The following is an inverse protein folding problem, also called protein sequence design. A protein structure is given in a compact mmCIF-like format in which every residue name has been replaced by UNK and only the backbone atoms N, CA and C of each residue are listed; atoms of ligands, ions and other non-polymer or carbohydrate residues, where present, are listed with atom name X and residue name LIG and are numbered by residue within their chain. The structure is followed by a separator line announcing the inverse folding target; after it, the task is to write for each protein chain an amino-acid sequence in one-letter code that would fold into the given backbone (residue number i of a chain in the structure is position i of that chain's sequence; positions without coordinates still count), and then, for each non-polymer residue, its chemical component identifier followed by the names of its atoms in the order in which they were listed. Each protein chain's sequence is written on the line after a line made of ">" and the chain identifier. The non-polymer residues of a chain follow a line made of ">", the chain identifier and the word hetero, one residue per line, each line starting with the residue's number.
data_IF_428086357386
#
_entry.id   IF_428086357386
#
_cell.length_a   1.000
_cell.length_b   1.000
_cell.length_c   1.000
_cell.angle_alpha   90.00
_cell.angle_beta   90.00
_cell.angle_gamma   90.00
#
_symmetry.space_group_name_H-M   'P 1'
#
loop_
_entity.id
_entity.type
_entity.pdbx_description
1 polymer ?
#
# COMPACT_ATOMS: atom_id res chain seq x y z
N UNK A 1 -17.48 10.05 5.27
CA UNK A 1 -16.67 11.20 5.83
C UNK A 1 -17.42 12.79 4.97
N UNK A 2 -17.12 13.56 5.73
CA UNK A 2 -17.53 15.11 5.23
C UNK A 2 -15.97 15.80 5.05
N UNK A 3 -15.86 16.57 4.34
CA UNK A 3 -14.42 17.34 4.34
C UNK A 3 -14.77 18.73 4.39
N UNK A 4 -14.64 19.07 5.62
CA UNK A 4 -14.49 20.96 5.68
C UNK A 4 -13.32 21.49 4.56
N UNK A 5 -13.58 22.74 4.01
CA UNK A 5 -12.72 23.66 3.07
C UNK A 5 -12.98 24.70 3.42
N UNK A 6 -11.52 25.64 2.59
CA UNK A 6 -11.58 27.20 3.01
C UNK A 6 -13.13 27.13 2.66
N UNK A 7 -13.94 27.27 1.33
CA UNK A 7 -14.75 27.50 0.95
C UNK A 7 -15.87 27.09 1.40
N UNK A 8 -16.16 26.24 2.09
CA UNK A 8 -17.35 24.93 2.30
C UNK A 8 -17.23 25.10 4.27
N UNK A 9 -17.30 26.00 5.17
CA UNK A 9 -17.54 26.24 6.30
C UNK A 9 -18.05 25.77 7.23
N UNK A 10 -18.29 24.44 7.66
CA UNK A 10 -19.09 23.48 8.41
C UNK A 10 -18.53 23.71 9.71
N UNK A 11 -19.45 24.52 10.76
CA UNK A 11 -19.10 23.97 11.96
C UNK A 11 -20.07 23.12 12.90
N UNK A 12 -21.11 22.88 12.53
CA UNK A 12 -21.71 21.98 12.88
C UNK A 12 -22.49 21.02 11.34
N UNK A 13 -22.30 19.89 11.33
CA UNK A 13 -22.72 19.02 10.22
C UNK A 13 -24.19 18.36 10.51
N UNK A 14 -24.56 18.17 12.12
CA UNK A 14 -25.78 17.87 11.92
C UNK A 14 -26.86 18.60 12.02
N UNK A 15 -26.84 20.18 11.92
CA UNK A 15 -27.55 20.77 12.12
C UNK A 15 -27.88 21.08 10.24
N UNK A 16 -26.60 20.80 9.53
CA UNK A 16 -26.69 21.12 7.84
C UNK A 16 -27.33 20.02 7.29
N UNK A 17 -27.27 18.33 7.61
CA UNK A 17 -28.02 17.50 7.52
C UNK A 17 -29.22 17.41 8.05
N UNK A 18 -29.55 18.22 8.86
CA UNK A 18 -31.11 18.24 9.27
C UNK A 18 -32.00 19.16 8.74
N UNK A 19 -30.92 20.12 8.26
CA UNK A 19 -31.31 21.50 6.97
C UNK A 19 -32.19 20.37 5.83
N UNK A 20 -31.61 19.81 5.72
CA UNK A 20 -31.73 19.12 3.92
C UNK A 20 -32.84 18.04 4.40
N UNK A 21 -34.00 17.97 3.71
CA UNK A 21 -34.58 16.78 3.94
C UNK A 21 -34.81 15.44 2.97
N UNK A 22 -33.34 15.56 2.64
CA UNK A 22 -32.91 14.50 1.82
C UNK A 22 -32.41 12.96 2.80
N UNK A 23 -32.17 13.54 3.44
CA UNK A 23 -31.35 12.71 4.42
C UNK A 23 -32.25 11.88 5.84
N UNK A 24 -32.69 10.57 5.96
CA UNK A 24 -32.92 10.22 7.08
C UNK A 24 -31.71 9.95 8.72
N UNK A 25 -32.44 11.13 9.33
CA UNK A 25 -30.33 11.33 10.49
C UNK A 25 -30.89 10.19 11.41
N UNK A 26 -31.96 9.16 11.19
CA UNK A 26 -31.76 7.74 12.01
C UNK A 26 -30.70 6.59 11.49
N UNK A 27 -30.29 7.03 10.53
CA UNK A 27 -29.45 6.24 9.69
C UNK A 27 -28.23 6.53 10.12
N UNK A 28 -27.83 7.58 11.01
CA UNK A 28 -26.43 8.32 11.81
C UNK A 28 -26.38 7.59 12.79
N UNK A 29 -25.44 7.27 12.87
CA UNK A 29 -25.23 6.60 14.52
C UNK A 29 -24.41 7.41 15.53
N UNK A 30 -23.23 8.15 14.73
CA UNK A 30 -22.76 9.00 15.37
C UNK A 30 -21.83 10.14 14.28
N UNK A 31 -21.77 10.77 14.67
CA UNK A 31 -21.06 12.12 13.84
C UNK A 31 -20.05 12.69 14.93
N UNK A 32 -18.79 12.19 14.22
CA UNK A 32 -17.22 12.98 15.07
C UNK A 32 -16.65 13.82 14.33
N UNK A 33 -16.86 15.10 14.89
CA UNK A 33 -15.59 16.09 14.59
C UNK A 33 -14.56 15.53 14.41
N UNK A 34 -13.08 16.08 13.59
CA UNK A 34 -11.79 15.99 13.74
C UNK A 34 -11.21 17.37 13.61
N UNK A 35 -11.00 18.08 14.84
CA UNK A 35 -9.88 19.41 14.55
C UNK A 35 -8.51 18.78 13.82
N UNK A 36 -7.67 19.83 13.45
CA UNK A 36 -6.13 19.64 13.22
C UNK A 36 -5.95 21.10 13.05
N UNK A 37 -4.73 21.10 13.70
CA UNK A 37 -3.66 22.32 13.55
C UNK A 37 -2.50 21.74 13.40
N UNK A 38 -1.47 22.79 12.52
CA UNK A 38 -0.45 22.86 12.67
C UNK A 38 0.76 22.55 13.85
N UNK A 39 1.95 21.69 14.53
CA UNK A 39 2.47 22.03 15.09
C UNK A 39 4.31 21.81 14.57
N UNK A 40 5.28 21.88 15.12
CA UNK A 40 6.42 22.07 15.17
C UNK A 40 7.17 21.51 16.09
N UNK A 41 8.31 20.69 16.00
CA UNK A 41 8.64 19.98 16.68
C UNK A 41 10.02 20.37 17.43
N UNK A 42 10.32 20.95 18.32
CA UNK A 42 11.87 21.80 18.94
C UNK A 42 12.62 21.06 19.17
N UNK A 43 12.29 19.47 19.45
CA UNK A 43 13.47 18.68 19.87
C UNK A 43 14.03 17.89 18.20
N UNK A 44 13.13 17.96 17.30
CA UNK A 44 14.17 17.69 16.10
C UNK A 44 14.00 18.73 14.92
N UNK A 45 15.27 18.72 14.87
CA UNK A 45 15.61 20.23 13.39
C UNK A 45 15.84 19.09 12.10
N UNK A 46 15.39 19.94 11.57
CA UNK A 46 15.32 19.67 9.84
C UNK A 46 16.74 19.31 9.69
N UNK A 47 17.35 18.22 8.94
CA UNK A 47 18.70 17.82 8.00
C UNK A 47 19.05 19.44 7.62
N UNK A 48 20.32 19.70 7.52
CA UNK A 48 21.01 20.71 6.35
C UNK A 48 20.32 20.16 5.11
N UNK A 49 20.12 21.15 4.17
CA UNK A 49 20.18 20.62 2.43
C UNK A 49 21.27 20.48 2.51
N UNK A 50 21.08 19.25 1.06
CA UNK A 50 22.36 18.39 0.74
C UNK A 50 23.37 19.72 -0.46
N UNK A 51 22.86 20.38 -0.84
CA UNK A 51 23.38 21.90 -1.84
C UNK A 51 23.89 22.51 -0.63
N UNK A 52 25.79 23.12 -0.56
CA UNK A 52 26.00 23.98 0.26
C UNK A 52 25.95 25.46 -0.50
N UNK A 53 25.45 25.58 -1.97
CA UNK A 53 24.92 26.73 -2.55
C UNK A 53 23.35 27.24 -2.45
N UNK A 54 22.46 26.54 -1.88
CA UNK A 54 21.41 26.93 -1.19
C UNK A 54 21.72 27.47 -0.52
N UNK A 55 21.88 29.22 -0.91
CA UNK A 55 22.06 30.28 -0.04
C UNK A 55 21.27 30.20 1.40
N UNK A 56 21.29 30.54 2.68
CA UNK A 56 20.77 30.68 3.57
C UNK A 56 19.99 32.28 3.18
N UNK A 57 19.38 32.43 2.49
CA UNK A 57 18.63 33.39 2.37
C UNK A 57 17.38 32.72 2.40
N UNK A 58 16.93 33.47 3.40
CA UNK A 58 14.84 33.09 4.18
C UNK A 58 15.28 31.46 4.79
N UNK A 59 15.89 30.85 5.05
CA UNK A 59 15.29 30.11 6.48
C UNK A 59 14.93 30.82 7.36
N UNK A 60 13.91 31.53 7.50
CA UNK A 60 13.07 31.78 8.80
C UNK A 60 13.72 30.97 10.08
N UNK A 61 13.74 31.66 11.70
CA UNK A 61 14.13 30.61 12.49
C UNK A 61 13.07 29.89 12.72
N UNK A 62 11.83 30.09 11.92
CA UNK A 62 10.65 29.22 11.96
C UNK A 62 10.33 27.87 10.85
N UNK A 63 11.78 27.87 10.16
CA UNK A 63 11.28 26.54 8.75
C UNK A 63 12.59 25.77 9.25
N UNK A 64 13.28 26.02 10.61
CA UNK A 64 13.79 25.01 11.51
C UNK A 64 13.65 23.93 11.79
N UNK A 65 12.30 23.77 12.11
CA UNK A 65 11.79 22.69 12.71
C UNK A 65 11.37 21.77 12.14
N UNK A 66 10.55 20.47 12.30
CA UNK A 66 10.40 19.54 11.47
C UNK A 66 8.49 19.79 11.64
N UNK A 67 7.79 20.33 10.78
CA UNK A 67 6.10 20.89 10.74
C UNK A 67 5.62 19.14 10.67
N UNK A 68 4.18 18.97 11.41
CA UNK A 68 3.39 17.99 11.60
C UNK A 68 1.95 18.37 12.33
N UNK A 69 1.11 17.68 12.26
CA UNK A 69 -0.22 17.98 12.71
C UNK A 69 -0.57 17.23 13.63
N UNK A 70 -1.42 18.22 14.84
CA UNK A 70 -1.66 17.89 16.11
C UNK A 70 -3.58 17.40 15.48
N UNK A 71 -4.27 16.55 15.72
CA UNK A 71 -5.81 16.74 16.41
C UNK A 71 -6.25 16.02 17.33
N UNK A 72 -7.56 17.15 17.26
CA UNK A 72 -8.18 17.15 18.65
C UNK A 72 -9.59 16.27 18.34
N UNK A 73 -9.91 15.11 19.06
CA UNK A 73 -11.10 14.01 19.28
C UNK A 73 -12.07 14.36 20.50
N UNK A 74 -13.35 13.61 19.75
CA UNK A 74 -14.43 13.73 21.13
C UNK A 74 -14.34 12.89 21.50
N UNK A 75 -15.31 12.54 22.52
CA UNK A 75 -15.24 11.13 23.60
C UNK A 75 -16.19 9.81 22.48
N UNK A 76 -17.30 10.58 21.73
CA UNK A 76 -17.51 9.91 20.93
C UNK A 76 -16.73 9.07 19.71
N UNK A 77 -15.17 9.15 19.82
CA UNK A 77 -15.04 9.20 18.36
C UNK A 77 -13.51 7.98 19.54
N UNK A 78 -13.53 7.77 20.49
CA UNK A 78 -12.87 7.12 21.15
C UNK A 78 -13.54 5.68 21.55
N UNK A 79 -14.62 5.98 21.72
CA UNK A 79 -15.71 4.97 22.23
C UNK A 79 -16.47 3.87 20.65
N UNK A 80 -15.76 4.17 19.95
CA UNK A 80 -16.17 3.58 18.09
C UNK A 80 -15.47 2.30 18.25
N UNK A 81 -13.95 2.16 18.82
CA UNK A 81 -12.94 0.96 18.98
C UNK A 81 -12.63 1.02 17.47
N UNK A 82 -12.35 1.91 16.68
CA UNK A 82 -12.17 1.47 15.29
C UNK A 82 -10.55 1.99 15.06
N UNK A 83 -9.92 2.60 15.80
CA UNK A 83 -8.45 2.34 15.51
C UNK A 83 -7.92 1.82 17.18
N UNK A 84 -6.92 0.91 16.85
CA UNK A 84 -6.52 -0.42 18.02
C UNK A 84 -5.02 1.11 17.99
N UNK A 85 -4.66 0.15 19.60
CA UNK A 85 -3.33 0.69 19.73
C UNK A 85 -2.43 -0.05 20.01
N UNK A 86 -1.10 -0.19 19.13
CA UNK A 86 -0.22 -1.15 18.69
C UNK A 86 0.34 -1.42 20.18
N UNK A 87 0.76 -0.31 20.97
CA UNK A 87 1.74 -0.50 22.39
C UNK A 87 0.88 0.95 23.27
N UNK A 88 0.29 0.66 24.62
CA UNK A 88 0.42 2.00 25.55
C UNK A 88 0.63 1.40 27.24
N UNK A 89 0.63 2.80 27.60
CA UNK A 89 0.86 2.48 28.74
C UNK A 89 0.48 1.61 30.04
N UNK A 90 1.16 0.79 30.74
CA UNK A 90 0.94 0.19 31.41
C UNK A 90 -0.60 0.28 32.47
N UNK A 91 -0.62 1.29 32.51
CA UNK A 91 -1.82 1.93 33.79
C UNK A 91 -3.35 1.70 32.74
N UNK A 92 -3.30 1.48 31.55
CA UNK A 92 -4.18 1.24 30.89
C UNK A 92 -4.97 0.12 30.29
N UNK A 93 -5.30 -0.70 30.89
CA UNK A 93 -5.94 -2.08 31.06
C UNK A 93 -6.39 -2.47 29.74
N UNK A 94 -6.93 -1.41 28.87
CA UNK A 94 -7.81 -1.65 27.28
C UNK A 94 -7.20 -0.63 26.51
N UNK A 95 -7.52 -0.38 25.18
CA UNK A 95 -7.31 0.84 24.38
C UNK A 95 -8.50 1.72 24.40
N UNK A 96 -9.36 1.38 25.06
CA UNK A 96 -10.57 2.80 25.37
C UNK A 96 -10.05 3.27 26.52
N UNK A 97 -9.88 2.78 27.46
CA UNK A 97 -9.26 3.22 28.85
C UNK A 97 -8.08 4.10 28.59
N UNK A 98 -7.25 4.19 27.40
CA UNK A 98 -5.94 5.16 26.73
C UNK A 98 -6.89 6.29 26.22
N UNK A 99 -7.82 6.14 25.17
CA UNK A 99 -8.57 6.74 24.51
C UNK A 99 -9.32 7.93 25.19
N UNK A 100 -10.19 7.48 26.28
CA UNK A 100 -11.18 7.82 27.46
C UNK A 100 -10.09 8.71 28.33
N UNK A 101 -8.36 8.52 28.33
CA UNK A 101 -7.87 9.12 29.00
C UNK A 101 -7.48 10.51 28.35
N UNK A 102 -6.83 10.32 27.31
CA UNK A 102 -6.49 11.04 26.55
C UNK A 102 -7.65 12.06 25.85
N UNK A 103 -9.05 11.82 26.27
CA UNK A 103 -9.94 12.81 26.00
C UNK A 103 -9.71 13.55 27.46
N UNK A 104 -10.01 13.06 28.55
CA UNK A 104 -9.94 13.73 29.47
C UNK A 104 -9.19 14.20 30.26
N UNK A 105 -7.91 13.99 29.80
CA UNK A 105 -6.48 14.58 30.36
C UNK A 105 -5.88 15.68 29.46
N UNK A 106 -5.46 16.36 29.16
CA UNK A 106 -4.69 17.58 28.67
C UNK A 106 -3.76 17.15 28.40
N UNK A 107 -3.11 16.71 29.68
CA UNK A 107 -1.76 16.54 29.64
C UNK A 107 -1.15 14.87 28.46
N UNK A 108 -2.17 14.66 28.09
CA UNK A 108 -1.78 12.93 27.50
C UNK A 108 -2.07 13.31 25.87
N UNK A 109 -1.31 12.54 25.14
CA UNK A 109 -1.69 12.64 23.91
C UNK A 109 -1.75 10.46 23.21
N UNK A 110 -2.05 10.32 22.20
CA UNK A 110 -1.69 9.58 21.29
C UNK A 110 -0.53 10.01 20.40
N UNK A 111 0.09 8.97 19.48
CA UNK A 111 0.33 8.98 18.64
C UNK A 111 -0.07 8.37 17.47
N UNK A 112 0.42 8.39 16.23
CA UNK A 112 0.26 7.67 15.24
C UNK A 112 1.29 6.57 15.05
N UNK A 113 0.51 5.58 14.33
CA UNK A 113 1.37 4.47 13.95
C UNK A 113 2.91 5.01 13.65
N UNK A 114 4.29 4.04 13.48
CA UNK A 114 5.42 4.43 13.11
C UNK A 114 5.71 5.78 13.00
N UNK A 115 5.20 6.53 14.04
CA UNK A 115 5.76 8.28 14.60
C UNK A 115 6.93 8.18 15.22
N UNK A 116 7.69 8.12 14.77
CA UNK A 116 9.05 8.56 14.49
C UNK A 116 9.24 10.49 15.15
N UNK A 117 8.28 11.51 15.44
CA UNK A 117 7.92 12.18 15.13
C UNK A 117 8.04 13.37 14.06
N UNK A 118 8.11 12.69 12.85
CA UNK A 118 8.93 13.39 11.54
C UNK A 118 8.29 12.96 10.22
N UNK A 119 8.11 13.48 9.37
CA UNK A 119 8.24 13.11 8.19
C UNK A 119 9.46 12.33 7.31
N UNK A 120 9.28 11.85 6.05
CA UNK A 120 10.79 10.90 5.66
C UNK A 120 12.08 11.90 5.32
N UNK A 121 12.34 12.79 6.61
CA UNK A 121 13.45 13.52 5.99
C UNK A 121 14.16 13.72 7.44
N UNK A 122 13.56 13.17 8.36
CA UNK A 122 14.67 13.40 9.73
C UNK A 122 14.78 11.95 10.08
N UNK A 123 15.87 12.21 10.91
CA UNK A 123 16.96 10.70 11.66
C UNK A 123 16.25 10.74 13.26
N UNK A 124 15.05 10.51 13.46
CA UNK A 124 14.89 10.90 14.85
C UNK A 124 14.09 8.74 15.65
N UNK A 125 14.38 9.46 17.15
CA UNK A 125 13.70 7.77 17.56
C UNK A 125 12.12 7.66 17.91
N UNK A 126 11.80 6.25 17.56
CA UNK A 126 10.31 6.24 18.06
C UNK A 126 9.60 6.52 18.79
N UNK A 127 8.73 7.60 19.31
CA UNK A 127 8.09 7.39 20.80
C UNK A 127 7.07 6.48 21.25
N UNK A 128 7.59 6.28 22.53
CA UNK A 128 7.12 5.06 23.35
C UNK A 128 6.47 5.82 24.41
N UNK A 129 5.51 5.01 24.81
CA UNK A 129 4.06 5.38 25.72
C UNK A 129 5.13 5.49 27.12
N UNK A 130 4.54 6.93 27.73
CA UNK A 130 5.45 7.19 28.54
C UNK A 130 6.65 8.24 28.40
N UNK A 131 6.86 8.51 27.32
CA UNK A 131 7.79 9.58 27.00
C UNK A 131 7.13 10.69 26.57
N UNK A 132 7.63 12.01 27.13
CA UNK A 132 6.92 13.33 26.66
C UNK A 132 7.50 14.07 25.77
N UNK A 133 6.63 14.27 24.69
CA UNK A 133 6.32 14.88 23.39
C UNK A 133 6.66 16.87 23.60
N UNK A 134 7.27 17.40 23.06
CA UNK A 134 6.91 18.71 23.20
C UNK A 134 6.35 19.55 21.65
N UNK A 135 5.52 20.02 21.93
CA UNK A 135 5.10 20.98 20.45
C UNK A 135 5.03 21.98 20.65
N UNK A 136 5.83 22.56 19.74
CA UNK A 136 5.81 24.29 19.49
C UNK A 136 4.15 24.52 18.51
N UNK A 137 3.53 25.42 19.04
CA UNK A 137 2.94 26.44 18.60
C UNK A 137 3.26 27.62 17.48
N UNK A 138 3.22 27.04 16.00
CA UNK A 138 3.59 27.98 15.28
C UNK A 138 3.05 29.92 15.33
N UNK A 139 1.78 29.38 15.84
CA UNK A 139 0.82 30.64 15.52
C UNK A 139 1.01 31.47 17.54
N UNK A 140 1.45 31.24 18.24
CA UNK A 140 1.53 31.63 19.36
C UNK A 140 3.36 31.60 19.95
N UNK A 141 3.87 30.98 19.40
CA UNK A 141 5.26 30.43 20.24
C UNK A 141 5.35 29.19 21.04
N UNK A 142 4.25 29.08 21.83
CA UNK A 142 4.29 28.62 23.01
C UNK A 142 4.90 27.18 22.82
N UNK A 143 5.30 25.86 23.52
CA UNK A 143 5.77 25.10 24.08
C UNK A 143 4.78 24.38 25.02
N UNK A 144 4.26 23.28 24.42
CA UNK A 144 3.38 22.25 25.42
C UNK A 144 3.78 21.32 25.17
N UNK A 145 3.61 20.93 26.29
CA UNK A 145 4.16 19.10 27.03
C UNK A 145 3.19 17.86 27.07
N UNK A 146 3.58 16.96 26.08
CA UNK A 146 2.36 15.76 26.07
C UNK A 146 3.19 14.65 26.46
N UNK A 147 2.22 13.86 27.21
CA UNK A 147 3.16 12.58 27.35
C UNK A 147 2.37 11.62 27.24
N UNK A 148 2.82 10.60 26.00
CA UNK A 148 2.36 9.33 25.24
C UNK A 148 1.95 8.24 26.16
N UNK A 149 0.58 8.59 25.79
CA UNK A 149 -0.48 7.58 26.60
C UNK A 149 -0.32 6.10 25.99
N UNK A 150 -0.22 6.23 24.70
CA UNK A 150 -0.13 5.11 23.57
C UNK A 150 0.01 5.50 21.85
N UNK A 151 0.68 4.66 21.06
CA UNK A 151 0.74 4.50 19.98
C UNK A 151 -0.62 3.45 19.02
N UNK A 152 -0.77 4.28 17.71
CA UNK A 152 -1.74 3.38 17.27
C UNK A 152 -0.69 2.53 16.38
N UNK A 153 -1.85 1.63 15.80
CA UNK A 153 -1.67 0.45 15.60
C UNK A 153 -1.15 1.11 13.84
N UNK A 154 -0.30 0.36 12.80
CA UNK A 154 -0.40 1.35 11.66
C UNK A 154 -1.51 0.48 10.75
N UNK A 155 -2.29 1.54 10.29
CA UNK A 155 -3.12 1.53 9.36
C UNK A 155 -2.38 1.40 7.56
N UNK A 156 -1.88 0.83 7.56
CA UNK A 156 -1.07 1.36 5.34
C UNK A 156 -1.82 1.69 4.67
N UNK A 157 -3.39 2.24 5.10
CA UNK A 157 -3.92 2.56 3.89
C UNK A 157 -3.67 3.80 3.91
N UNK A 158 -3.77 4.66 2.79
CA UNK A 158 -3.40 5.99 2.98
C UNK A 158 -4.55 7.01 3.10
N UNK A 159 -5.64 6.23 4.13
CA UNK A 159 -6.52 7.00 4.90
C UNK A 159 -6.09 7.25 6.23
N UNK A 160 -5.46 8.37 6.37
CA UNK A 160 -4.50 8.83 7.86
C UNK A 160 -5.32 9.89 8.22
N UNK A 161 -6.64 9.69 9.02
CA UNK A 161 -7.60 10.40 9.57
C UNK A 161 -6.60 11.23 10.76
N UNK A 162 -5.88 10.27 11.07
CA UNK A 162 -4.95 10.77 12.82
C UNK A 162 -3.55 11.11 12.37
N UNK A 163 -3.03 11.43 11.52
CA UNK A 163 -1.70 10.93 11.06
C UNK A 163 -0.69 12.27 12.50
N UNK A 164 -0.14 12.04 12.99
CA UNK A 164 0.89 12.69 14.19
C UNK A 164 0.33 12.74 15.50
N UNK A 165 0.21 13.92 16.44
CA UNK A 165 -0.23 13.72 17.83
C UNK A 165 -1.95 13.73 18.27
N UNK A 166 -2.40 13.36 18.56
CA UNK A 166 -3.70 13.53 18.92
C UNK A 166 -3.81 13.25 20.76
N UNK A 167 -4.92 14.43 20.59
CA UNK A 167 -5.42 14.99 22.29
C UNK A 167 -6.78 15.03 21.98
N UNK A 168 -7.67 15.06 23.33
CA UNK A 168 -9.09 15.74 23.48
C UNK A 168 -9.31 17.36 22.68
N UNK A 169 -10.62 17.01 22.45
CA UNK A 169 -10.83 18.25 21.36
C UNK A 169 -10.91 19.50 22.72
N UNK A 170 -10.93 19.42 23.87
CA UNK A 170 -10.97 20.57 24.57
C UNK A 170 -9.27 21.49 25.15
N UNK A 171 -8.81 20.35 24.81
CA UNK A 171 -7.38 20.39 25.22
C UNK A 171 -6.81 21.00 23.55
N UNK A 172 -6.97 20.42 22.64
CA UNK A 172 -6.78 20.64 21.35
C UNK A 172 -7.55 22.40 21.36
N UNK A 173 -8.62 22.35 21.78
CA UNK A 173 -9.43 24.32 21.44
C UNK A 173 -8.58 24.95 22.22
N UNK A 174 -8.15 24.76 23.55
CA UNK A 174 -7.21 25.84 24.43
C UNK A 174 -5.88 26.08 24.14
N UNK A 175 -5.38 25.12 23.33
CA UNK A 175 -4.11 25.18 23.27
C UNK A 175 -3.22 25.65 21.67
N UNK A 176 -4.60 25.18 21.12
CA UNK A 176 -3.83 24.88 19.28
C UNK A 176 -5.07 25.32 18.10
N UNK A 177 -6.31 26.06 18.99
CA UNK A 177 -7.24 26.76 18.37
C UNK A 177 -6.64 27.80 16.72
N UNK A 178 -5.36 28.34 17.79
CA UNK A 178 -4.51 29.71 16.92
C UNK A 178 -3.86 29.35 15.86
N UNK A 179 -3.53 28.31 16.05
CA UNK A 179 -2.74 27.72 14.79
C UNK A 179 -3.83 26.64 14.04
N UNK A 180 -4.67 26.58 14.58
CA UNK A 180 -5.99 25.65 13.11
C UNK A 180 -5.64 27.03 11.72
N UNK A 181 -5.71 26.30 11.10
CA UNK A 181 -6.02 26.34 9.56
C UNK A 181 -7.10 26.96 9.11
N UNK A 182 -8.14 26.82 10.12
CA UNK A 182 -9.98 26.95 10.33
C UNK A 182 -10.29 27.59 11.84
N UNK A 183 -9.66 27.91 12.21
CA UNK A 183 -9.80 28.52 13.88
C UNK A 183 -10.94 26.90 14.57
N UNK A 184 -11.84 27.61 15.25
CA UNK A 184 -12.19 26.42 16.13
C UNK A 184 -13.17 25.10 15.06
N UNK A 185 -13.41 25.63 14.04
CA UNK A 185 -13.87 24.90 12.92
C UNK A 185 -13.31 23.17 12.48
N UNK A 186 -14.46 22.21 13.12
CA UNK A 186 -13.59 20.93 12.58
C UNK A 186 -13.06 20.89 10.99
N UNK A 187 -11.74 19.98 10.45
CA UNK A 187 -11.36 19.81 9.54
C UNK A 187 -11.94 19.00 8.82
N UNK A 188 -12.51 17.98 9.21
CA UNK A 188 -13.25 16.50 8.88
C UNK A 188 -14.20 16.36 9.84
N UNK A 189 -15.32 15.50 9.11
CA UNK A 189 -16.91 15.34 10.38
C UNK A 189 -16.63 13.77 9.58
N UNK A 190 -16.23 12.72 10.59
CA UNK A 190 -16.16 11.32 10.41
C UNK A 190 -17.46 10.86 10.67
N UNK A 191 -18.31 10.25 10.41
CA UNK A 191 -20.04 9.48 10.54
C UNK A 191 -19.86 7.86 10.78
N UNK A 192 -20.31 7.68 11.30
CA UNK A 192 -20.09 6.69 11.95
C UNK A 192 -21.94 6.52 11.15
N UNK A 193 -22.73 4.94 9.87
CA UNK A 193 -23.56 4.96 9.40
C UNK A 193 -24.49 3.34 10.38
N UNK A 194 -25.36 3.15 10.28
CA UNK A 194 -25.82 1.96 10.66
C UNK A 194 -25.56 0.98 9.69
N UNK A 195 -25.43 -0.23 9.97
CA UNK A 195 -24.66 -1.46 9.54
C UNK A 195 -25.73 -2.33 8.17
N UNK A 196 -26.93 -1.63 8.34
CA UNK A 196 -28.16 -2.04 7.63
C UNK A 196 -27.96 -1.18 6.29
N UNK A 197 -27.53 0.14 6.35
CA UNK A 197 -27.42 1.53 4.92
C UNK A 197 -26.26 0.50 3.88
N UNK A 198 -26.70 1.23 2.60
CA UNK A 198 -25.49 0.99 1.28
C UNK A 198 -24.97 2.70 1.78
N UNK A 199 -23.65 2.28 2.37
CA UNK A 199 -22.56 3.46 2.49
C UNK A 199 -22.94 4.29 0.75
N UNK A 200 -22.72 3.91 -0.10
CA UNK A 200 -22.82 4.22 -1.43
C UNK A 200 -23.62 5.06 -1.83
N UNK A 201 -24.97 5.16 -1.41
CA UNK A 201 -26.34 5.45 -1.85
C UNK A 201 -26.31 6.48 -0.43
N UNK A 202 -26.33 6.16 0.55
CA UNK A 202 -25.98 6.82 1.72
C UNK A 202 -25.13 7.94 1.17
N UNK A 203 -23.71 7.48 1.02
CA UNK A 203 -23.03 8.48 0.44
C UNK A 203 -23.01 9.90 -0.33
N UNK A 204 -24.12 9.41 -1.37
CA UNK A 204 -24.59 10.53 -2.21
C UNK A 204 -26.11 11.26 -1.68
N UNK A 205 -26.48 10.59 -0.67
CA UNK A 205 -27.47 11.56 -0.50
C UNK A 205 -26.64 12.56 0.58
N UNK A 206 -25.91 12.35 1.46
CA UNK A 206 -25.37 13.58 2.35
C UNK A 206 -24.86 14.13 1.31
N UNK A 207 -24.41 13.47 0.26
CA UNK A 207 -23.84 14.76 -0.61
C UNK A 207 -24.23 15.78 -1.50
N UNK A 208 -25.82 15.57 -1.41
CA UNK A 208 -26.84 16.21 -2.35
C UNK A 208 -27.56 16.72 -0.88
N UNK A 209 -27.62 16.93 0.28
CA UNK A 209 -28.00 17.02 1.35
C UNK A 209 -27.42 18.37 1.29
N UNK A 210 -25.66 17.82 1.24
CA UNK A 210 -24.48 19.23 1.39
C UNK A 210 -24.34 20.28 0.13
N UNK A 211 -25.06 20.17 -0.88
CA UNK A 211 -25.01 20.29 -2.03
C UNK A 211 -25.56 22.47 -1.79
N UNK A 212 -25.29 22.33 -1.18
CA UNK A 212 -25.46 24.05 -0.32
C UNK A 212 -24.17 24.77 0.10
N UNK A 213 -23.44 23.63 0.65
CA UNK A 213 -22.00 23.88 1.10
C UNK A 213 -21.33 23.57 0.17
N UNK A 214 -21.35 22.63 -0.55
CA UNK A 214 -20.49 21.99 -1.48
C UNK A 214 -19.53 21.18 -0.70
N UNK A 215 -19.84 20.46 0.64
CA UNK A 215 -18.69 19.86 1.27
C UNK A 215 -18.57 18.74 0.52
N UNK A 216 -17.23 18.28 0.51
CA UNK A 216 -17.17 17.39 -0.25
C UNK A 216 -17.24 15.73 0.64
N UNK A 217 -18.36 14.87 0.02
CA UNK A 217 -18.27 13.68 0.77
C UNK A 217 -17.85 12.47 0.39
N UNK A 218 -16.54 11.80 0.92
CA UNK A 218 -16.08 10.59 0.93
C UNK A 218 -16.46 9.33 1.53
N UNK A 219 -17.07 8.13 0.83
CA UNK A 219 -17.05 6.88 1.97
C UNK A 219 -15.80 6.28 1.51
N UNK A 220 -15.15 5.68 2.96
CA UNK A 220 -14.50 5.32 3.26
C UNK A 220 -14.24 3.90 2.49
N UNK A 221 -14.93 2.75 2.55
CA UNK A 221 -14.67 1.80 1.69
C UNK A 221 -14.33 1.89 0.34
N UNK A 222 -14.89 3.21 -0.44
CA UNK A 222 -14.83 3.26 -2.00
C UNK A 222 -13.09 4.20 -2.19
N UNK A 223 -12.93 4.61 -1.30
CA UNK A 223 -11.64 5.53 -0.53
C UNK A 223 -10.65 4.20 -0.84
N UNK A 224 -10.44 2.85 -0.12
CA UNK A 224 -9.97 1.60 0.49
C UNK A 224 -9.93 1.42 -1.27
N UNK A 225 -10.56 0.87 -1.75
CA UNK A 225 -11.31 0.02 -3.13
C UNK A 225 -9.98 1.20 -4.01
N UNK A 226 -10.16 2.03 -4.09
CA UNK A 226 -9.55 3.36 -5.11
C UNK A 226 -8.23 3.31 -4.96
N UNK A 227 -7.37 3.02 -3.92
CA UNK A 227 -6.08 3.13 -3.03
C UNK A 227 -5.52 1.62 -3.87
N UNK A 228 -6.42 0.34 -3.28
CA UNK A 228 -6.15 -1.00 -3.65
C UNK A 228 -5.80 -0.92 -5.02
N UNK A 229 -7.09 -0.24 -6.31
CA UNK A 229 -7.13 -0.38 -7.49
C UNK A 229 -6.10 0.31 -8.71
N UNK A 230 -5.38 1.83 -7.87
CA UNK A 230 -4.36 2.06 -8.28
C UNK A 230 -2.73 1.09 -8.24
N UNK A 231 -2.54 0.75 -6.97
CA UNK A 231 -1.47 -0.39 -6.77
C UNK A 231 -1.43 -1.34 -8.24
N UNK A 232 -3.28 -2.07 -7.74
CA UNK A 232 -3.45 -3.07 -8.64
C UNK A 232 -3.28 -3.08 -10.05
N UNK A 233 -3.28 -1.47 -10.38
CA UNK A 233 -3.35 -1.39 -12.24
C UNK A 233 -1.90 -1.02 -12.19
N UNK A 234 -1.05 -0.40 -11.34
CA UNK A 234 0.69 -0.70 -11.53
C UNK A 234 1.12 -1.88 -11.49
N UNK A 235 0.97 -3.17 -11.16
CA UNK A 235 1.01 -4.15 -10.77
C UNK A 235 0.35 -5.27 -12.32
N UNK A 236 -0.22 -4.86 -12.26
CA UNK A 236 -0.63 -5.30 -13.95
C UNK A 236 -0.18 -5.23 -15.07
N UNK A 237 0.77 -4.20 -15.01
CA UNK A 237 1.44 -3.36 -16.12
C UNK A 237 2.99 -4.05 -15.81
N UNK A 238 3.00 -4.35 -14.82
CA UNK A 238 4.66 -5.02 -14.41
C UNK A 238 4.60 -6.71 -15.06
N UNK A 239 2.75 -7.03 -14.79
CA UNK A 239 2.45 -8.47 -14.97
C UNK A 239 2.62 -8.32 -16.46
N UNK A 240 2.10 -7.22 -17.31
CA UNK A 240 2.26 -7.38 -18.72
C UNK A 240 3.72 -7.45 -19.44
N UNK A 241 4.74 -6.64 -18.33
CA UNK A 241 6.20 -7.06 -18.85
C UNK A 241 6.71 -8.54 -18.78
N UNK A 242 6.12 -8.54 -17.41
CA UNK A 242 6.62 -10.53 -17.29
C UNK A 242 6.26 -11.19 -18.07
N UNK A 243 5.18 -11.20 -18.10
CA UNK A 243 4.50 -12.03 -19.58
C UNK A 243 5.32 -11.38 -20.84
N UNK A 244 5.32 -10.84 -21.38
CA UNK A 244 6.25 -10.47 -22.56
C UNK A 244 7.48 -10.93 -22.34
N UNK A 245 8.13 -10.74 -21.52
CA UNK A 245 9.41 -11.81 -20.86
C UNK A 245 9.43 -12.89 -20.79
N UNK A 246 8.46 -13.61 -20.91
CA UNK A 246 8.29 -14.76 -20.68
C UNK A 246 8.24 -15.52 -22.21
N UNK A 247 6.91 -14.50 -22.95
CA UNK A 247 7.24 -14.68 -24.55
C UNK A 247 8.66 -15.11 -25.43
N UNK A 248 9.67 -13.78 -25.06
CA UNK A 248 10.49 -13.28 -25.38
C UNK A 248 11.37 -14.60 -24.81
N UNK A 249 11.22 -15.30 -23.53
CA UNK A 249 12.37 -16.38 -22.89
C UNK A 249 11.93 -17.91 -23.79
N UNK A 250 10.81 -18.22 -23.95
CA UNK A 250 9.89 -19.22 -25.22
C UNK A 250 10.56 -18.66 -26.27
N UNK A 251 10.77 -17.99 -27.40
CA UNK A 251 11.40 -17.36 -28.28
C UNK A 251 12.65 -17.98 -28.69
N UNK A 252 13.36 -17.45 -27.60
CA UNK A 252 14.83 -17.97 -26.97
C UNK A 252 15.01 -19.58 -27.26
N UNK A 253 14.34 -20.08 -26.54
CA UNK A 253 14.62 -21.60 -26.26
C UNK A 253 14.05 -22.29 -27.80
N UNK A 254 13.11 -21.39 -28.58
CA UNK A 254 13.00 -21.96 -30.21
C UNK A 254 14.34 -22.13 -30.64
N UNK A 255 14.63 -21.17 -31.08
CA UNK A 255 15.62 -20.39 -31.12
C UNK A 255 17.46 -21.55 -31.06
N UNK A 256 17.34 -21.73 -29.42
CA UNK A 256 18.37 -22.66 -29.14
C UNK A 256 18.26 -24.17 -29.34
N UNK A 257 16.64 -24.31 -29.65
CA UNK A 257 16.42 -25.99 -30.06
C UNK A 257 16.32 -26.09 -31.58
N UNK A 258 16.72 -24.94 -32.02
CA UNK A 258 16.80 -25.27 -33.44
C UNK A 258 18.28 -25.10 -33.79
N UNK A 259 18.93 -24.49 -33.20
CA UNK A 259 20.70 -24.66 -33.26
C UNK A 259 21.28 -25.86 -33.15
N UNK A 260 20.42 -26.45 -31.14
CA UNK A 260 20.81 -27.80 -30.99
C UNK A 260 20.56 -28.67 -32.24
N UNK A 261 19.48 -28.92 -33.03
CA UNK A 261 19.02 -29.40 -34.08
C UNK A 261 20.33 -29.60 -35.31
N UNK A 262 20.51 -28.41 -35.63
CA UNK A 262 21.53 -27.78 -36.44
C UNK A 262 22.73 -28.53 -36.06
N UNK A 263 23.45 -28.48 -34.82
CA UNK A 263 24.56 -29.41 -34.06
C UNK A 263 24.72 -30.68 -34.27
N UNK A 264 23.35 -31.68 -33.94
CA UNK A 264 23.21 -33.14 -33.79
C UNK A 264 22.99 -33.87 -35.25
N UNK A 265 22.62 -32.77 -36.28
CA UNK A 265 22.46 -33.81 -37.72
C UNK A 265 23.07 -34.86 -37.71
N UNK A 266 24.05 -35.10 -38.05
CA UNK A 266 24.86 -36.21 -38.18
C UNK A 266 24.87 -37.33 -37.47
N UNK A 267 24.70 -37.23 -36.09
CA UNK A 267 23.56 -38.41 -35.15
C UNK A 267 22.48 -38.66 -35.21
N UNK A 268 21.28 -37.89 -35.60
CA UNK A 268 20.08 -38.12 -35.72
C UNK A 268 20.03 -38.73 -37.67
N UNK A 269 20.68 -38.62 -38.22
CA UNK A 269 21.03 -38.98 -39.52
C UNK A 269 21.76 -40.67 -39.39
N UNK A 270 22.54 -41.04 -38.41
CA UNK A 270 23.35 -42.13 -37.98
C UNK A 270 21.83 -43.13 -37.89
N UNK A 271 21.36 -42.54 -36.40
CA UNK A 271 20.23 -43.37 -36.13
C UNK A 271 19.00 -43.60 -36.98
N UNK A 272 18.70 -42.83 -37.71
CA UNK A 272 17.72 -42.97 -39.18
C UNK A 272 18.42 -44.12 -40.12
N UNK A 273 19.74 -44.29 -40.25
CA UNK A 273 20.23 -45.33 -40.84
C UNK A 273 20.38 -46.61 -40.29
N UNK A 274 20.55 -46.90 -38.91
CA UNK A 274 20.41 -47.98 -38.00
C UNK A 274 18.82 -48.28 -38.56
N UNK A 275 18.03 -47.30 -38.75
CA UNK A 275 16.13 -48.16 -38.96
C UNK A 275 15.93 -47.87 -38.05
N UNK A 276 15.66 -46.43 -37.17
CA UNK A 276 15.19 -46.21 -36.08
C UNK A 276 13.74 -44.87 -37.20
N UNK A 277 12.54 -45.26 -36.26
CA UNK A 277 11.76 -44.49 -36.61
C UNK A 277 11.32 -43.05 -37.02
N UNK A 278 11.47 -42.08 -37.80
CA UNK A 278 11.14 -40.54 -37.07
C UNK A 278 9.83 -40.30 -35.66
N UNK A 279 9.13 -41.18 -35.49
CA UNK A 279 8.68 -41.06 -34.28
C UNK A 279 9.55 -41.18 -33.18
N UNK A 280 10.02 -42.22 -33.26
CA UNK A 280 11.03 -42.17 -31.82
C UNK A 280 11.83 -41.32 -31.99
N UNK A 281 12.54 -40.51 -32.87
CA UNK A 281 13.63 -39.85 -32.96
C UNK A 281 13.09 -38.36 -32.28
N UNK A 282 11.82 -38.62 -32.67
CA UNK A 282 10.75 -37.16 -32.56
C UNK A 282 10.73 -37.05 -30.83
N UNK A 283 10.24 -38.46 -30.01
CA UNK A 283 9.95 -38.54 -28.86
C UNK A 283 11.26 -38.58 -28.47
N UNK A 284 12.43 -38.77 -28.38
CA UNK A 284 13.42 -38.74 -27.88
C UNK A 284 13.90 -37.40 -27.61
N UNK A 285 13.80 -36.26 -28.35
CA UNK A 285 13.94 -34.87 -28.66
C UNK A 285 13.15 -34.26 -27.89
N UNK A 286 11.98 -34.71 -27.72
CA UNK A 286 10.73 -33.80 -27.13
C UNK A 286 10.99 -34.29 -25.49
N UNK A 287 11.17 -35.48 -25.39
CA UNK A 287 11.60 -35.64 -23.90
C UNK A 287 12.86 -34.84 -23.05
N UNK A 288 14.02 -34.63 -24.07
CA UNK A 288 14.71 -33.84 -23.25
C UNK A 288 14.92 -32.35 -23.72
N UNK A 289 13.65 -31.62 -24.51
CA UNK A 289 13.29 -30.66 -24.29
C UNK A 289 12.37 -30.44 -23.10
N UNK A 290 11.23 -31.57 -23.05
CA UNK A 290 10.56 -31.81 -21.66
C UNK A 290 11.11 -31.39 -20.28
N UNK A 291 12.28 -32.22 -20.05
CA UNK A 291 13.31 -32.00 -19.26
C UNK A 291 13.92 -30.59 -18.90
N UNK A 292 14.29 -30.23 -20.03
CA UNK A 292 14.91 -28.85 -20.00
C UNK A 292 13.54 -27.46 -19.19
N UNK A 293 12.45 -27.77 -20.27
CA UNK A 293 11.45 -26.97 -19.54
C UNK A 293 10.80 -27.15 -18.56
N UNK A 294 10.99 -28.49 -17.85
CA UNK A 294 9.99 -28.62 -16.35
C UNK A 294 11.57 -28.08 -15.41
N UNK A 295 12.60 -28.58 -15.46
CA UNK A 295 13.90 -27.78 -14.85
C UNK A 295 13.91 -26.42 -14.48
N UNK A 296 13.80 -25.60 -15.62
CA UNK A 296 13.64 -24.24 -16.18
C UNK A 296 12.14 -23.57 -15.17
N UNK A 297 10.65 -23.94 -15.27
CA UNK A 297 9.86 -23.91 -14.71
C UNK A 297 10.04 -24.07 -13.26
N UNK A 298 10.57 -25.29 -12.21
CA UNK A 298 11.01 -25.38 -11.44
C UNK A 298 11.84 -24.62 -10.64
N UNK A 299 12.89 -24.11 -11.06
CA UNK A 299 13.51 -23.16 -10.94
C UNK A 299 13.19 -21.83 -11.07
N UNK A 300 12.11 -21.69 -11.75
CA UNK A 300 11.52 -19.99 -12.31
C UNK A 300 10.76 -20.08 -10.81
N UNK A 301 9.49 -20.97 -10.50
CA UNK A 301 8.74 -20.89 -9.46
C UNK A 301 9.36 -21.08 -7.97
N UNK A 302 10.66 -21.79 -7.77
CA UNK A 302 11.67 -21.87 -6.69
C UNK A 302 12.03 -20.31 -6.25
N UNK A 303 12.93 -19.43 -7.63
CA UNK A 303 13.19 -18.64 -7.73
C UNK A 303 12.33 -16.95 -7.09
N UNK A 304 11.07 -17.19 -8.07
CA UNK A 304 9.72 -16.60 -7.50
C UNK A 304 9.71 -16.25 -5.94
N UNK A 305 9.02 -17.70 -5.81
CA UNK A 305 8.77 -17.74 -4.32
C UNK A 305 9.94 -17.61 -3.75
N UNK A 306 11.28 -17.74 -3.41
CA UNK A 306 12.30 -16.96 -2.63
C UNK A 306 12.03 -15.54 -2.76
N UNK A 307 12.08 -14.63 -3.72
CA UNK A 307 12.06 -13.36 -4.22
C UNK A 307 10.37 -12.92 -3.51
N UNK A 308 9.94 -13.56 -3.99
CA UNK A 308 8.28 -13.02 -3.27
C UNK A 308 8.38 -13.36 -1.68
N UNK A 309 9.09 -14.09 -1.52
CA UNK A 309 8.90 -14.18 0.31
C UNK A 309 9.77 -12.90 0.99
N UNK A 310 10.88 -12.86 0.02
CA UNK A 310 12.02 -11.95 0.88
C UNK A 310 11.25 -10.53 0.54
N UNK A 311 10.36 -10.12 -0.40
CA UNK A 311 9.70 -8.89 -0.74
C UNK A 311 8.98 -8.45 0.66
N UNK A 312 8.06 -9.68 1.17
CA UNK A 312 7.20 -10.05 1.76
C UNK A 312 7.48 -9.68 3.28
N UNK A 313 8.65 -10.38 3.49
CA UNK A 313 9.39 -10.39 4.69
C UNK A 313 10.43 -8.98 5.04
N UNK A 314 10.44 -8.16 3.71
CA UNK A 314 10.99 -6.73 3.82
C UNK A 314 9.83 -5.53 4.09
N UNK A 315 8.81 -5.81 3.60
CA UNK A 315 8.19 -5.02 3.40
C UNK A 315 6.27 -4.95 4.09
N UNK A 316 6.21 -6.54 3.81
CA UNK A 316 5.04 -6.40 4.62
C UNK A 316 4.95 -7.54 5.67
N UNK A 317 5.86 -8.12 6.09
CA UNK A 317 5.73 -8.96 7.26
C UNK A 317 5.90 -8.30 8.64
N UNK A 318 6.20 -6.79 8.72
CA UNK A 318 6.19 -5.57 9.87
C UNK A 318 4.90 -5.26 9.96
N UNK A 319 4.21 -5.18 8.42
CA UNK A 319 3.01 -4.67 8.64
C UNK A 319 1.57 -5.84 9.01
N UNK A 320 2.56 -6.61 9.43
CA UNK A 320 1.06 -7.45 9.81
C UNK A 320 0.46 -8.25 8.59
N UNK A 321 0.40 -7.70 7.24
CA UNK A 321 -0.36 -9.18 6.17
C UNK A 321 0.39 -10.45 6.01
N UNK A 322 -0.11 -10.83 5.64
CA UNK A 322 -0.36 -12.87 5.40
C UNK A 322 0.56 -12.71 3.79
N UNK A 323 1.07 -13.53 4.19
CA UNK A 323 1.67 -14.50 2.44
C UNK A 323 1.07 -15.18 1.99
N UNK A 324 -0.01 -14.62 1.12
CA UNK A 324 -0.66 -15.61 0.43
C UNK A 324 -0.39 -15.88 -0.75
N UNK A 325 -0.29 -17.25 -1.59
CA UNK A 325 -0.02 -17.82 -2.94
C UNK A 325 -1.05 -18.34 -3.82
N UNK A 326 -1.59 -18.01 -4.67
CA UNK A 326 -2.71 -18.33 -5.48
C UNK A 326 -1.98 -19.47 -6.18
N UNK A 327 -1.84 -20.63 -5.76
CA UNK A 327 -1.26 -21.57 -5.96
C UNK A 327 -2.15 -22.11 -7.71
N UNK A 328 -3.49 -22.21 -7.55
CA UNK A 328 -4.00 -22.22 -8.76
C UNK A 328 -3.18 -21.71 -10.16
N UNK A 329 -3.29 -20.21 -10.08
CA UNK A 329 -2.45 -19.20 -11.27
C UNK A 329 -1.15 -20.03 -11.29
N UNK A 330 -0.55 -19.78 -10.38
CA UNK A 330 0.59 -20.49 -10.54
C UNK A 330 1.25 -21.63 -10.80
N UNK A 331 0.47 -22.82 -10.92
CA UNK A 331 -0.10 -24.21 -12.01
C UNK A 331 -0.35 -23.31 -13.03
N UNK A 332 -1.43 -22.86 -13.53
CA UNK A 332 -1.81 -22.46 -14.89
C UNK A 332 -1.07 -21.65 -15.60
N UNK A 333 0.15 -20.90 -14.99
CA UNK A 333 1.09 -20.16 -15.61
C UNK A 333 1.91 -21.34 -16.29
N UNK A 334 2.38 -22.37 -15.00
CA UNK A 334 3.65 -23.26 -14.66
C UNK A 334 3.07 -23.98 -16.14
N UNK A 335 1.80 -24.14 -16.22
CA UNK A 335 1.66 -25.56 -17.26
C UNK A 335 1.02 -24.63 -18.69
N UNK A 336 1.05 -23.03 -19.34
CA UNK A 336 1.37 -22.56 -20.19
C UNK A 336 2.30 -22.55 -21.06
N UNK A 337 3.10 -22.09 -20.09
CA UNK A 337 4.64 -22.19 -20.02
C UNK A 337 5.00 -23.47 -20.85
N UNK A 338 4.88 -24.77 -19.90
CA UNK A 338 5.31 -26.07 -20.19
C UNK A 338 4.82 -26.31 -22.23
N UNK A 339 3.84 -26.13 -21.71
CA UNK A 339 2.29 -26.15 -23.36
C UNK A 339 3.26 -25.30 -24.13
N UNK A 340 3.53 -23.79 -24.27
CA UNK A 340 4.48 -23.21 -24.83
C UNK A 340 6.02 -23.53 -25.40
N UNK A 341 6.51 -23.70 -24.88
CA UNK A 341 7.49 -24.46 -24.44
C UNK A 341 7.67 -25.55 -25.61
N UNK A 342 6.58 -26.87 -25.28
CA UNK A 342 6.56 -27.88 -26.33
C UNK A 342 6.11 -27.60 -27.63
N UNK A 343 5.15 -26.53 -28.06
CA UNK A 343 4.78 -26.23 -29.40
C UNK A 343 5.95 -25.62 -29.65
N UNK A 344 6.67 -24.52 -29.40
CA UNK A 344 7.99 -23.63 -30.11
C UNK A 344 8.87 -25.08 -30.44
N UNK A 345 8.96 -25.87 -29.71
CA UNK A 345 10.18 -26.97 -30.11
C UNK A 345 9.49 -27.87 -30.76
N UNK A 346 8.56 -28.42 -31.38
CA UNK A 346 7.85 -29.16 -32.11
C UNK A 346 8.43 -28.76 -33.22
N UNK A 347 8.47 -27.85 -33.68
CA UNK A 347 8.65 -27.56 -35.34
C UNK A 347 10.21 -27.65 -35.59
N UNK A 348 11.31 -27.29 -35.15
CA UNK A 348 12.61 -27.96 -35.20
C UNK A 348 12.60 -29.54 -34.99
N UNK A 349 11.98 -30.25 -34.16
CA UNK A 349 12.43 -31.52 -33.86
C UNK A 349 11.52 -31.94 -34.92
N UNK A 350 10.33 -31.45 -35.63
CA UNK A 350 9.89 -32.16 -36.57
C UNK A 350 10.51 -32.17 -37.30
N UNK A 351 11.20 -30.99 -38.21
CA UNK A 351 12.09 -31.37 -39.48
C UNK A 351 13.11 -32.16 -39.20
N UNK A 352 14.50 -32.11 -37.54
CA UNK A 352 15.08 -33.08 -37.55
C UNK A 352 14.94 -34.54 -37.80
N UNK A 353 13.83 -34.72 -36.95
CA UNK A 353 13.18 -36.54 -37.37
C UNK A 353 13.03 -36.94 -38.63
N UNK A 354 12.30 -35.71 -39.89
CA UNK A 354 12.08 -36.49 -40.94
C UNK A 354 13.53 -36.32 -42.31
N UNK A 355 14.57 -36.06 -41.55
CA UNK A 355 15.40 -35.48 -42.14
C UNK A 355 16.39 -36.80 -42.73
N UNK A 356 16.29 -36.81 -43.93
CA UNK A 356 16.92 -38.26 -44.87
C UNK A 356 17.97 -38.56 -44.35
N UNK A 357 18.74 -39.46 -44.21
CA UNK A 357 20.40 -40.03 -43.94
C UNK A 357 21.24 -39.39 -44.57
N UNK A 358 20.96 -39.30 -45.78
CA UNK A 358 21.40 -39.20 -47.37
C UNK A 358 21.74 -37.61 -47.52
N UNK A 359 21.05 -36.62 -47.00
CA UNK A 359 21.12 -35.54 -46.59
C UNK A 359 22.05 -34.84 -45.22
N UNK A 360 22.15 -35.92 -44.45
CA UNK A 360 22.54 -35.55 -43.32
C UNK A 360 24.38 -36.07 -43.74
N UNK A 361 24.60 -36.74 -44.45
CA UNK A 361 26.20 -37.06 -44.49
C UNK A 361 26.72 -35.99 -45.73
N UNK A 362 26.00 -35.88 -46.98
CA UNK A 362 26.42 -35.06 -47.84
C UNK A 362 26.81 -33.86 -47.96
N UNK A 363 26.56 -32.85 -46.70
CA UNK A 363 27.20 -31.74 -46.36
C UNK A 363 28.62 -31.35 -46.31
N UNK A 364 29.74 -32.33 -46.32
CA UNK A 364 31.07 -32.29 -46.36
C UNK A 364 31.82 -31.91 -47.52
N UNK A 365 30.80 -31.41 -48.61
CA UNK A 365 31.66 -30.66 -49.40
C UNK A 365 31.26 -29.42 -49.29
#
# INVERSE_FOLDING_TARGET
>A
MVYNTSSNRIVDLESEIQASDEVDATQIASIMPVRRALVKFPDFERPAPDDPDETDEEQSEDDKYVEDSIHGIVADFAAQQKYTLEVRMDQFATDVDAWNAVVADPSLALVSARYDGTNENADNAELNPGDTVRLLNPATGDIVEKTVAGRLETIEVGFNVLWGVIVGADAFQQEFSESSFRGDAPRLFVMNVNDDVNLADFGKDIEKALISTGAPVRVVREVLTDELEEVSTFLRIFQGFLAFGLIVGVAGLAVIATRSVYQRRQGIGMLRALGFQPSMVLASLLIEWSFIALVGILLGVGLGFLGGYRLYALFIRDAGGAFTVNWFELIWISALVYIASLVFTIIPALKASRMPPVEALRQQE
#
